data_IF_043500101727
#
_entry.id   IF_043500101727
#
_cell.length_a   1.000
_cell.length_b   1.000
_cell.length_c   1.000
_cell.angle_alpha   90.00
_cell.angle_beta   90.00
_cell.angle_gamma   90.00
#
_symmetry.space_group_name_H-M   'P 1'
#
loop_
_entity.id
_entity.type
_entity.pdbx_description
1 polymer ?
#
# COMPACT_ATOMS: atom_id res chain seq x y z
N UNK A 1 -50.40 21.72 0.17
CA UNK A 1 -49.58 20.39 0.69
C UNK A 1 -48.77 19.66 -0.15
N UNK A 2 -47.46 19.52 0.43
CA UNK A 2 -46.17 19.55 -0.43
C UNK A 2 -45.52 18.22 0.86
N UNK A 3 -46.23 16.94 0.36
CA UNK A 3 -45.47 16.02 0.84
C UNK A 3 -43.63 15.99 0.47
N UNK A 4 -42.70 15.94 1.70
CA UNK A 4 -41.38 15.39 1.14
C UNK A 4 -41.51 13.61 0.81
N UNK A 5 -40.99 13.98 -0.69
CA UNK A 5 -40.44 12.14 -0.98
C UNK A 5 -38.32 12.21 -0.46
N UNK A 6 -38.62 12.12 0.99
CA UNK A 6 -37.37 11.53 1.53
C UNK A 6 -37.38 10.28 1.87
N UNK A 7 -38.13 9.07 1.24
CA UNK A 7 -38.08 7.98 1.62
C UNK A 7 -36.90 6.78 0.86
N UNK A 8 -36.25 7.40 -0.23
CA UNK A 8 -35.50 6.16 -1.33
C UNK A 8 -34.24 6.34 -1.34
N UNK A 9 -33.17 6.82 -0.78
CA UNK A 9 -32.11 6.77 -1.33
C UNK A 9 -31.47 6.38 0.08
N UNK A 10 -32.14 5.16 0.93
CA UNK A 10 -30.98 4.63 1.96
C UNK A 10 -31.39 3.47 1.83
N UNK A 11 -32.79 2.63 1.23
CA UNK A 11 -32.90 1.52 0.67
C UNK A 11 -31.82 0.84 -0.31
N UNK A 12 -31.26 1.40 -1.27
CA UNK A 12 -30.15 1.12 -2.24
C UNK A 12 -28.93 0.64 -1.69
N UNK A 13 -28.67 1.78 -0.81
CA UNK A 13 -27.11 1.57 0.21
C UNK A 13 -27.12 0.26 1.08
N UNK A 14 -28.22 0.48 1.51
CA UNK A 14 -28.59 -0.65 2.53
C UNK A 14 -28.41 -1.87 2.05
N UNK A 15 -29.22 -2.39 0.95
CA UNK A 15 -29.30 -3.39 0.04
C UNK A 15 -27.65 -3.94 -0.44
N UNK A 16 -27.13 -3.03 -0.69
CA UNK A 16 -25.43 -3.11 -1.31
C UNK A 16 -25.03 -3.75 -0.10
N UNK A 17 -25.24 -2.98 1.18
CA UNK A 17 -24.37 -3.53 2.53
C UNK A 17 -24.74 -4.82 2.60
N UNK A 18 -25.91 -5.27 2.39
CA UNK A 18 -26.44 -6.73 3.17
C UNK A 18 -25.76 -7.59 1.77
N UNK A 19 -26.58 -7.11 0.66
CA UNK A 19 -24.84 -7.63 -0.23
C UNK A 19 -23.64 -8.45 -0.36
N UNK A 20 -22.63 -7.41 0.01
CA UNK A 20 -21.64 -7.39 0.53
C UNK A 20 -21.73 -8.13 1.70
N UNK A 21 -21.94 -7.90 2.42
CA UNK A 21 -22.10 -9.07 4.11
C UNK A 21 -22.37 -10.66 3.89
N UNK A 22 -23.15 -10.77 3.01
CA UNK A 22 -23.44 -12.05 2.24
C UNK A 22 -22.65 -12.65 1.57
N UNK A 23 -21.89 -11.52 0.21
CA UNK A 23 -20.41 -12.42 -0.48
C UNK A 23 -19.32 -12.88 0.75
N UNK A 24 -18.94 -11.69 1.63
CA UNK A 24 -18.14 -11.96 2.63
C UNK A 24 -18.81 -12.97 3.67
N UNK A 25 -19.63 -13.55 3.80
CA UNK A 25 -19.92 -14.69 4.58
C UNK A 25 -20.01 -16.13 3.59
N UNK A 26 -20.16 -16.06 2.71
CA UNK A 26 -20.77 -17.42 1.51
C UNK A 26 -18.85 -17.73 2.07
N UNK A 27 -18.81 -18.97 2.78
CA UNK A 27 -17.28 -19.61 2.46
C UNK A 27 -16.99 -20.45 1.36
N UNK A 28 -18.19 -21.07 1.14
CA UNK A 28 -18.38 -22.14 0.31
C UNK A 28 -17.91 -21.88 -1.46
N UNK A 29 -18.69 -20.39 -1.55
CA UNK A 29 -18.22 -19.78 -2.67
C UNK A 29 -16.55 -18.96 -2.75
N UNK A 30 -16.39 -18.74 -1.57
CA UNK A 30 -14.98 -17.84 -1.55
C UNK A 30 -14.01 -19.65 -2.15
N UNK A 31 -14.00 -20.68 -1.00
CA UNK A 31 -12.71 -21.82 -1.39
C UNK A 31 -13.39 -21.98 -2.73
N UNK A 32 -14.52 -21.93 -3.54
CA UNK A 32 -14.51 -22.79 -4.58
C UNK A 32 -13.70 -22.30 -6.00
N UNK A 33 -13.58 -20.44 -5.69
CA UNK A 33 -13.14 -19.54 -6.44
C UNK A 33 -11.70 -19.48 -6.50
N UNK A 34 -10.69 -19.78 -5.26
CA UNK A 34 -9.59 -20.02 -4.91
C UNK A 34 -8.61 -19.28 -4.76
N UNK A 35 -7.57 -18.83 -5.73
CA UNK A 35 -7.06 -18.01 -6.01
C UNK A 35 -7.19 -16.94 -7.50
N UNK A 36 -7.63 -17.36 -8.11
CA UNK A 36 -8.34 -17.18 -9.57
C UNK A 36 -8.62 -15.87 -9.20
N UNK A 37 -9.48 -14.96 -8.45
CA UNK A 37 -9.56 -13.07 -8.44
C UNK A 37 -8.29 -12.86 -8.21
N UNK A 38 -7.49 -12.88 -7.78
CA UNK A 38 -6.24 -12.56 -7.17
C UNK A 38 -5.18 -13.02 -8.05
N UNK A 39 -5.05 -13.79 -8.93
CA UNK A 39 -4.11 -14.12 -10.41
C UNK A 39 -4.90 -13.01 -11.56
N UNK A 40 -6.13 -12.54 -11.81
CA UNK A 40 -6.82 -11.63 -12.74
C UNK A 40 -6.31 -10.09 -12.18
N UNK A 41 -6.52 -10.04 -10.87
CA UNK A 41 -5.90 -8.34 -10.71
C UNK A 41 -3.98 -8.73 -10.85
N UNK A 42 -3.38 -9.30 -11.02
CA UNK A 42 -2.07 -9.59 -10.54
C UNK A 42 -1.79 -9.46 -11.76
N UNK A 43 -2.72 -10.26 -13.24
CA UNK A 43 -2.11 -9.85 -14.65
C UNK A 43 -1.97 -8.46 -15.07
N UNK A 44 -3.33 -8.14 -15.09
CA UNK A 44 -3.76 -6.55 -15.11
C UNK A 44 -3.20 -5.22 -14.59
N UNK A 45 -1.81 -5.74 -13.60
CA UNK A 45 -0.46 -4.73 -13.19
C UNK A 45 0.12 -4.61 -14.67
N UNK A 46 0.18 -5.67 -15.46
CA UNK A 46 1.18 -5.25 -16.93
C UNK A 46 2.63 -4.80 -16.03
N UNK A 47 2.70 -6.63 -15.59
CA UNK A 47 4.93 -6.58 -14.75
C UNK A 47 5.09 -7.91 -15.70
N UNK A 48 6.20 -7.52 -17.10
CA UNK A 48 6.54 -8.52 -17.81
C UNK A 48 7.07 -9.20 -16.79
N UNK A 49 7.54 -9.51 -15.94
CA UNK A 49 7.63 -10.54 -15.19
C UNK A 49 7.27 -10.19 -13.42
N UNK A 50 6.63 -10.97 -12.93
CA UNK A 50 7.22 -10.97 -10.87
C UNK A 50 7.98 -11.73 -10.47
N UNK A 51 9.00 -12.14 -9.78
CA UNK A 51 10.18 -13.04 -9.19
C UNK A 51 9.28 -13.53 -8.20
N UNK A 52 8.30 -13.45 -7.69
CA UNK A 52 7.40 -14.36 -6.86
C UNK A 52 6.35 -14.83 -7.64
N UNK A 53 5.55 -14.39 -8.46
CA UNK A 53 4.28 -14.85 -9.08
C UNK A 53 4.53 -15.08 -10.35
N UNK A 54 4.26 -16.47 -10.81
CA UNK A 54 4.46 -16.69 -12.46
C UNK A 54 3.94 -16.12 -13.11
N UNK A 55 3.37 -15.01 -13.22
CA UNK A 55 2.59 -13.88 -13.92
C UNK A 55 3.28 -13.10 -14.82
N UNK A 56 2.65 -13.65 -16.08
CA UNK A 56 3.57 -12.79 -17.60
C UNK A 56 2.49 -11.56 -18.10
N UNK A 57 3.29 -10.44 -18.04
CA UNK A 57 2.30 -9.27 -18.79
C UNK A 57 3.26 -7.77 -19.79
N UNK A 58 2.52 -7.40 -20.23
CA UNK A 58 3.58 -6.30 -21.12
C UNK A 58 4.85 -5.71 -20.44
N UNK A 59 5.54 -5.42 -21.61
CA UNK A 59 6.97 -4.59 -20.54
C UNK A 59 6.76 -3.86 -19.56
N UNK A 60 7.89 -4.01 -18.82
CA UNK A 60 7.85 -3.22 -17.46
C UNK A 60 7.70 -1.81 -17.64
N UNK A 61 6.54 -1.54 -16.80
CA UNK A 61 6.72 0.45 -16.75
C UNK A 61 6.54 0.85 -15.56
N UNK A 62 7.10 1.04 -14.74
CA UNK A 62 6.96 1.51 -13.03
C UNK A 62 6.20 2.21 -12.51
N UNK A 63 6.39 3.99 -13.60
CA UNK A 63 4.64 4.87 -13.32
C UNK A 63 3.51 4.12 -13.82
N UNK A 64 3.53 3.36 -14.70
CA UNK A 64 1.67 2.90 -14.99
C UNK A 64 1.34 1.87 -14.14
N UNK A 65 2.48 1.25 -13.34
CA UNK A 65 2.64 0.11 -12.60
C UNK A 65 2.20 1.00 -11.14
N UNK A 66 2.98 1.88 -10.92
CA UNK A 66 1.96 3.24 -9.58
C UNK A 66 0.80 3.50 -9.74
N UNK A 67 0.70 3.84 -10.98
CA UNK A 67 -0.72 4.38 -11.21
C UNK A 67 -1.65 3.59 -11.21
N UNK A 68 -1.20 2.49 -11.10
CA UNK A 68 -2.57 1.51 -10.71
C UNK A 68 -2.38 0.88 -9.61
N UNK A 69 -1.53 0.75 -8.88
CA UNK A 69 -1.31 0.45 -7.68
C UNK A 69 -1.86 1.11 -7.06
N UNK A 70 -1.83 2.61 -6.89
CA UNK A 70 -1.84 3.93 -6.14
C UNK A 70 -3.92 4.41 -6.38
N UNK A 71 -4.15 4.26 -8.05
CA UNK A 71 -5.26 4.83 -8.15
C UNK A 71 -6.71 3.48 -8.12
N UNK A 72 -6.26 2.54 -8.85
CA UNK A 72 -7.25 1.35 -8.76
C UNK A 72 -7.09 0.15 -7.82
N UNK A 73 -5.90 0.18 -7.13
CA UNK A 73 -5.72 -0.90 -6.22
C UNK A 73 -6.37 -0.16 -4.83
N UNK A 74 -6.15 1.07 -4.84
CA UNK A 74 -5.64 1.93 -3.52
C UNK A 74 -4.66 1.36 -2.78
N UNK A 75 -3.82 0.78 -3.54
CA UNK A 75 -2.24 0.00 -2.52
C UNK A 75 -1.41 1.38 -3.17
N UNK A 76 -0.83 2.05 -1.30
CA UNK A 76 -0.34 2.85 -0.79
C UNK A 76 1.45 2.45 -1.31
N UNK A 77 2.03 2.43 -2.15
CA UNK A 77 3.56 2.10 -3.02
C UNK A 77 4.32 3.06 -2.95
N UNK A 78 5.46 2.99 -2.35
CA UNK A 78 6.63 4.31 -2.03
C UNK A 78 5.69 5.82 -1.97
N UNK A 79 4.65 5.43 -2.45
CA UNK A 79 4.34 7.36 -2.07
C UNK A 79 2.65 6.95 -1.47
N UNK A 80 1.86 7.49 -0.51
CA UNK A 80 0.76 7.73 -0.29
C UNK A 80 -0.04 8.69 -1.19
N UNK A 81 -1.05 8.77 -2.04
CA UNK A 81 -1.63 9.90 -2.89
C UNK A 81 -3.42 9.78 -2.06
N UNK A 82 -3.14 10.98 -1.42
CA UNK A 82 -4.57 11.24 -0.45
C UNK A 82 -5.08 12.78 -1.31
N UNK A 83 -6.71 12.69 -1.40
CA UNK A 83 -7.11 14.44 -1.65
C UNK A 83 -7.62 14.71 0.32
N UNK A 84 -7.21 15.57 0.63
CA UNK A 84 -7.68 16.24 1.94
C UNK A 84 -7.63 17.93 1.74
N UNK A 85 -8.36 18.14 2.69
CA UNK A 85 -9.27 19.69 3.18
C UNK A 85 -7.65 20.29 3.27
N UNK A 86 -7.68 21.21 2.75
CA UNK A 86 -6.36 22.18 2.97
C UNK A 86 -6.73 22.79 4.48
N UNK A 87 -5.64 22.67 5.37
CA UNK A 87 -5.43 23.10 6.87
C UNK A 87 -5.31 24.70 6.37
N UNK A 88 -5.08 25.23 5.32
CA UNK A 88 -4.92 26.51 5.61
C UNK A 88 -6.31 27.39 5.12
N UNK A 89 -7.19 26.57 3.79
CA UNK A 89 -8.16 27.16 3.40
C UNK A 89 -9.05 25.48 3.40
N UNK A 90 -10.04 25.75 4.37
CA UNK A 90 -11.14 24.18 4.70
C UNK A 90 -12.37 23.83 3.14
N UNK A 91 -12.01 25.34 2.32
CA UNK A 91 -13.09 25.19 1.17
C UNK A 91 -12.43 24.49 -0.10
N UNK A 92 -11.25 24.65 -0.34
CA UNK A 92 -10.10 23.87 -0.72
C UNK A 92 -9.75 22.19 -0.87
N UNK A 93 -9.62 21.43 -1.49
CA UNK A 93 -8.86 20.21 -1.21
C UNK A 93 -7.94 20.42 -2.38
N UNK A 94 -7.02 19.96 -1.79
CA UNK A 94 -5.55 19.41 -1.95
C UNK A 94 -4.95 18.02 -2.16
N UNK A 95 -3.80 17.62 -3.01
CA UNK A 95 -3.49 16.05 -2.55
C UNK A 95 -2.43 16.83 -1.58
N UNK A 96 -2.46 15.65 -0.53
CA UNK A 96 -1.21 15.46 0.19
C UNK A 96 0.22 16.12 0.38
N UNK A 97 0.58 16.25 -0.82
CA UNK A 97 1.53 17.31 -0.93
C UNK A 97 1.41 18.45 0.19
N UNK A 98 0.30 19.07 0.44
CA UNK A 98 0.20 20.61 0.97
C UNK A 98 0.41 20.49 2.13
N UNK A 99 1.43 19.19 3.36
CA UNK A 99 2.69 19.99 4.30
C UNK A 99 3.37 19.96 3.59
N UNK A 100 4.08 21.37 3.47
CA UNK A 100 4.75 22.51 3.19
C UNK A 100 5.65 22.71 4.74
N UNK A 101 6.87 22.03 4.89
CA UNK A 101 7.37 22.24 5.70
C UNK A 101 9.54 22.52 4.74
N UNK A 102 9.14 24.03 5.23
CA UNK A 102 10.70 24.54 4.28
C UNK A 102 10.49 24.00 2.83
N UNK A 103 9.57 24.36 2.19
CA UNK A 103 9.41 24.57 0.85
C UNK A 103 9.52 23.17 0.12
N UNK A 104 9.52 22.34 0.75
CA UNK A 104 8.87 20.84 -0.09
C UNK A 104 7.99 20.31 0.38
N UNK A 105 7.47 19.91 -0.59
CA UNK A 105 5.96 18.87 -0.83
C UNK A 105 6.32 18.07 -0.43
N UNK A 106 5.58 17.68 1.35
CA UNK A 106 5.72 16.41 1.96
C UNK A 106 4.85 15.55 1.02
N UNK A 107 5.18 14.77 0.13
CA UNK A 107 4.51 13.41 -0.17
C UNK A 107 4.14 12.90 1.41
N UNK A 108 2.72 12.21 1.70
CA UNK A 108 3.10 11.23 2.78
C UNK A 108 3.66 9.48 2.31
N UNK A 109 4.69 9.31 2.75
CA UNK A 109 5.27 8.02 3.22
C UNK A 109 3.88 7.21 3.06
N UNK A 110 3.92 5.87 2.16
CA UNK A 110 3.35 4.79 2.10
C UNK A 110 3.65 3.94 3.63
N UNK A 111 3.05 3.44 3.59
CA UNK A 111 2.57 2.15 4.77
C UNK A 111 3.93 1.19 4.40
N UNK A 112 4.94 0.44 5.14
CA UNK A 112 5.70 -0.80 5.29
C UNK A 112 4.29 -2.09 5.33
N UNK A 113 5.05 -3.04 4.78
CA UNK A 113 4.20 -4.58 5.24
C UNK A 113 4.19 -4.54 7.19
N UNK A 114 5.37 -4.27 7.47
CA UNK A 114 5.33 -4.05 8.72
C UNK A 114 5.12 -2.92 9.61
N UNK A 115 4.68 -2.66 10.86
CA UNK A 115 4.73 -1.45 11.72
C UNK A 115 6.24 -1.05 11.30
N UNK A 116 6.49 0.23 10.85
CA UNK A 116 7.85 0.73 10.56
C UNK A 116 9.16 1.04 12.10
N UNK A 117 8.21 1.07 13.17
CA UNK A 117 8.86 0.42 14.28
C UNK A 117 9.45 -0.60 14.50
N UNK A 118 9.05 -1.65 14.34
CA UNK A 118 9.61 -2.88 13.89
C UNK A 118 10.54 -3.20 13.25
N UNK A 119 10.59 -2.38 11.54
CA UNK A 119 11.69 -2.20 10.42
C UNK A 119 12.54 -1.53 11.33
N UNK A 120 12.32 -0.33 11.94
CA UNK A 120 13.33 0.91 12.66
C UNK A 120 14.52 0.71 13.48
N UNK A 121 13.81 0.34 14.69
CA UNK A 121 14.11 -0.17 15.80
C UNK A 121 15.34 -1.42 16.08
N UNK A 122 16.75 -1.52 16.01
CA UNK A 122 16.98 -2.37 16.79
C UNK A 122 16.85 -3.23 17.62
N UNK A 123 16.52 -4.33 18.10
CA UNK A 123 16.22 -4.63 19.54
C UNK A 123 16.04 -6.06 19.17
N UNK A 124 16.15 -7.49 20.32
CA UNK A 124 16.85 -8.33 20.11
C UNK A 124 15.91 -9.55 19.75
N UNK A 125 14.83 -9.13 19.80
CA UNK A 125 13.67 -10.15 18.78
C UNK A 125 13.79 -9.23 17.41
N UNK A 126 14.15 -8.67 17.00
CA UNK A 126 14.05 -8.06 15.64
C UNK A 126 14.19 -9.34 14.38
N UNK A 127 15.20 -10.23 14.41
CA UNK A 127 15.36 -10.68 13.62
C UNK A 127 14.83 -12.08 13.34
N UNK A 128 14.08 -12.35 14.61
CA UNK A 128 12.78 -13.37 14.62
C UNK A 128 11.61 -12.70 13.83
N UNK A 129 10.94 -11.61 14.24
CA UNK A 129 10.25 -10.54 13.24
C UNK A 129 10.05 -10.56 11.70
N UNK A 130 11.23 -10.55 11.78
CA UNK A 130 11.85 -10.51 9.94
C UNK A 130 12.01 -11.35 9.44
N UNK A 131 12.46 -13.12 9.92
CA UNK A 131 12.36 -13.79 9.49
C UNK A 131 10.87 -14.48 9.46
N UNK A 132 10.32 -14.48 10.12
CA UNK A 132 8.96 -14.67 10.40
C UNK A 132 8.28 -13.53 8.80
N UNK A 133 8.72 -12.64 8.95
CA UNK A 133 7.97 -12.19 7.78
C UNK A 133 8.48 -12.47 6.08
N UNK A 134 10.13 -12.84 6.20
CA UNK A 134 10.34 -13.56 5.14
C UNK A 134 9.47 -14.68 4.97
N UNK A 135 9.05 -15.46 5.71
CA UNK A 135 8.51 -16.97 5.65
C UNK A 135 6.81 -16.96 5.00
N UNK A 136 6.49 -15.56 5.94
CA UNK A 136 5.00 -15.69 5.39
C UNK A 136 5.33 -14.64 3.64
N UNK A 137 6.28 -14.14 3.86
CA UNK A 137 6.24 -14.01 1.89
C UNK A 137 6.27 -15.39 0.59
N UNK A 138 7.40 -15.91 1.54
CA UNK A 138 7.53 -17.26 0.86
C UNK A 138 6.18 -18.14 0.90
N UNK A 139 5.52 -18.25 1.71
CA UNK A 139 4.56 -18.75 1.97
C UNK A 139 3.25 -18.59 1.18
N UNK A 140 3.08 -17.19 0.67
CA UNK A 140 2.53 -16.68 0.05
C UNK A 140 2.40 -17.08 -1.31
N UNK A 141 4.29 -16.89 -1.13
CA UNK A 141 4.33 -16.85 -3.04
C UNK A 141 4.52 -18.38 -3.52
N UNK A 142 4.51 -19.45 -2.67
CA UNK A 142 4.08 -21.00 -2.67
C UNK A 142 2.81 -21.46 -3.69
N UNK A 143 2.00 -20.50 -3.20
CA UNK A 143 0.78 -20.45 -3.86
C UNK A 143 0.51 -20.46 -5.58
N UNK A 144 1.68 -19.56 -5.71
CA UNK A 144 2.07 -19.15 -7.16
C UNK A 144 3.08 -19.89 -7.71
N UNK A 145 3.74 -20.29 -7.34
CA UNK A 145 5.19 -20.69 -7.84
C UNK A 145 5.77 -21.90 -6.91
N UNK A 146 6.63 -23.07 -7.01
CA UNK A 146 7.34 -23.75 -6.08
C UNK A 146 8.94 -23.66 -6.43
N UNK A 147 9.28 -22.56 -6.82
CA UNK A 147 10.68 -22.26 -7.40
C UNK A 147 11.47 -21.88 -6.08
N UNK A 148 12.74 -22.58 -6.20
CA UNK A 148 13.92 -22.49 -4.54
C UNK A 148 13.73 -20.79 -4.55
N UNK A 149 14.41 -19.93 -5.70
CA UNK A 149 14.53 -18.93 -5.57
C UNK A 149 13.39 -18.05 -5.16
N UNK A 150 12.03 -18.52 -4.35
CA UNK A 150 11.87 -17.51 -3.59
C UNK A 150 11.93 -16.70 -2.34
N UNK A 151 13.05 -17.83 -1.57
CA UNK A 151 13.73 -17.78 -0.77
C UNK A 151 14.44 -16.32 -0.82
N UNK A 152 15.31 -16.31 -1.62
CA UNK A 152 16.36 -15.40 -2.13
C UNK A 152 15.19 -13.37 -2.31
N UNK A 153 14.44 -14.11 -3.02
CA UNK A 153 13.41 -13.24 -3.12
C UNK A 153 12.58 -12.49 -2.42
N UNK A 154 12.49 -13.43 -1.53
CA UNK A 154 11.99 -12.94 -0.32
C UNK A 154 12.90 -11.98 0.97
N UNK A 155 13.68 -12.22 0.89
CA UNK A 155 14.80 -11.90 1.48
C UNK A 155 15.45 -10.41 1.18
N UNK A 156 15.53 -10.23 -0.02
CA UNK A 156 15.59 -8.94 -0.64
C UNK A 156 14.60 -8.02 -0.74
N UNK A 157 13.41 -8.66 -0.42
CA UNK A 157 12.06 -7.76 -0.43
C UNK A 157 11.73 -6.88 1.42
N UNK A 158 12.19 -8.07 2.11
CA UNK A 158 12.99 -7.77 3.47
C UNK A 158 13.81 -6.66 3.59
N UNK A 159 14.77 -6.83 2.90
CA UNK A 159 15.73 -5.89 3.21
C UNK A 159 15.93 -4.35 2.63
N UNK A 160 15.18 -4.54 1.38
CA UNK A 160 14.33 -3.34 0.63
C UNK A 160 13.60 -2.33 1.64
N UNK A 161 12.91 -3.21 2.37
CA UNK A 161 11.71 -2.78 3.20
C UNK A 161 12.37 -1.72 4.44
N UNK A 162 13.61 -2.50 5.13
CA UNK A 162 14.09 -2.42 6.16
C UNK A 162 15.06 -1.12 6.17
N UNK A 163 15.97 -1.13 4.89
CA UNK A 163 16.47 0.13 4.36
C UNK A 163 16.04 1.47 4.07
N UNK A 164 14.23 0.79 3.34
CA UNK A 164 13.91 1.98 2.75
C UNK A 164 13.29 3.07 4.25
N UNK A 165 12.99 2.46 5.52
CA UNK A 165 12.73 2.49 6.37
C UNK A 165 13.81 3.36 7.17
N UNK A 166 15.30 2.94 7.17
CA UNK A 166 16.30 3.49 7.67
C UNK A 166 16.72 4.92 7.03
N UNK A 167 16.37 4.80 5.93
CA UNK A 167 16.19 6.17 4.89
C UNK A 167 15.42 7.32 4.98
N UNK A 168 14.40 6.86 5.17
CA UNK A 168 13.05 7.90 6.18
C UNK A 168 14.19 8.51 7.32
N UNK A 169 13.43 7.84 8.25
CA UNK A 169 14.52 8.72 9.54
C UNK A 169 15.29 9.23 9.39
N UNK A 170 15.99 9.13 8.35
CA UNK A 170 17.46 9.97 8.24
C UNK A 170 17.00 11.53 7.68
N UNK A 171 15.99 11.28 6.41
CA UNK A 171 15.21 12.48 5.95
C UNK A 171 14.31 12.96 6.56
N UNK A 172 13.86 12.31 7.78
CA UNK A 172 13.06 13.16 8.76
C UNK A 172 13.62 14.02 10.01
N UNK A 173 14.99 13.39 10.11
CA UNK A 173 15.81 13.88 11.01
C UNK A 173 16.50 15.28 10.42
N UNK A 174 16.96 15.33 9.78
CA UNK A 174 17.88 15.99 9.07
C UNK A 174 16.98 17.51 8.46
N UNK A 175 15.97 17.53 8.16
CA UNK A 175 14.36 17.97 7.66
C UNK A 175 14.02 19.26 8.94
N UNK A 176 14.73 18.16 10.28
CA UNK A 176 14.48 18.92 11.63
C UNK A 176 15.65 19.76 11.97
N UNK A 177 16.42 19.68 11.65
CA UNK A 177 18.07 20.14 11.84
C UNK A 177 17.72 21.78 11.91
N UNK A 178 17.52 22.93 12.40
CA UNK A 178 17.46 24.70 12.36
C UNK A 178 18.44 24.86 10.93
N UNK A 179 17.93 25.63 9.47
CA UNK A 179 18.96 26.21 9.05
C UNK A 179 20.15 26.77 9.26
N UNK A 180 21.17 26.47 9.67
CA UNK A 180 21.98 27.59 10.18
C UNK A 180 22.03 28.47 9.21
N UNK A 181 21.86 29.71 10.41
CA UNK A 181 21.86 31.07 10.11
C UNK A 181 23.20 31.48 9.23
N UNK A 182 22.75 31.77 7.87
CA UNK A 182 24.03 32.07 7.23
C UNK A 182 25.39 33.06 8.18
N UNK A 183 26.33 32.66 8.47
CA UNK A 183 27.51 33.04 9.57
C UNK A 183 27.94 34.36 8.40
N UNK A 184 27.49 35.59 8.70
CA UNK A 184 27.85 37.04 7.86
C UNK A 184 29.64 37.01 8.56
#
# INVERSE_FOLDING_TARGET
MKERNEGSKLAPVQETVVQFYESCTNWTLRNSVGLEPLRDVLSNLSVRYWPLLDVYGEEYNAPRILLRLLLRLRLDVFVSLRVQRSLRNRSHFVLNTARVTAGVPQIDSPRFGLPEGLLRFEYAAKASVLDHYHDFIVLVARFFRTDVRLSTVAREIVEFEENLAMVRRRHFNDSRLPLRAPTS
#
